data_IF_196711610998
#
_entry.id   IF_196711610998
#
_cell.length_a   1.000
_cell.length_b   1.000
_cell.length_c   1.000
_cell.angle_alpha   90.00
_cell.angle_beta   90.00
_cell.angle_gamma   90.00
#
_symmetry.space_group_name_H-M   'P 1'
#
loop_
_entity.id
_entity.type
_entity.pdbx_description
1 polymer ?
#
# COMPACT_ATOMS: atom_id res chain seq x y z
N UNK A 1 -0.75 6.27 28.99
CA UNK A 1 -1.85 6.97 29.85
C UNK A 1 -3.21 6.66 30.03
N UNK A 2 -3.22 5.99 30.61
CA UNK A 2 -4.63 5.39 30.07
C UNK A 2 -5.66 6.18 31.10
N UNK A 3 -6.83 6.97 30.69
CA UNK A 3 -7.86 7.69 30.79
C UNK A 3 -8.78 6.10 30.99
N UNK A 4 -9.15 6.13 32.69
CA UNK A 4 -9.85 5.45 32.89
C UNK A 4 -11.71 5.68 32.68
N UNK A 5 -12.49 4.95 31.96
CA UNK A 5 -13.70 5.33 31.72
C UNK A 5 -14.21 5.31 33.16
N UNK A 6 -14.99 6.72 33.38
CA UNK A 6 -15.92 6.77 34.49
C UNK A 6 -17.32 6.42 34.31
N UNK A 7 -18.19 6.30 35.22
CA UNK A 7 -20.08 6.15 35.31
C UNK A 7 -20.26 7.72 34.79
N UNK A 8 -21.04 7.58 33.46
CA UNK A 8 -21.92 8.70 33.98
C UNK A 8 -22.68 8.87 34.33
N UNK A 9 -23.47 7.85 35.10
CA UNK A 9 -24.37 8.51 36.37
C UNK A 9 -23.88 8.17 37.76
N UNK A 10 -22.99 8.31 37.82
CA UNK A 10 -22.34 8.37 39.38
C UNK A 10 -21.33 8.21 39.40
N UNK A 11 -20.19 8.51 38.78
CA UNK A 11 -18.88 9.34 38.28
C UNK A 11 -17.73 8.44 39.17
N UNK A 12 -18.44 7.14 39.48
CA UNK A 12 -17.05 5.95 40.33
C UNK A 12 -16.48 5.67 38.82
N UNK A 13 -15.42 5.02 39.53
CA UNK A 13 -14.65 4.40 38.08
C UNK A 13 -14.23 3.01 38.42
N UNK A 14 -15.00 2.67 39.53
CA UNK A 14 -15.44 1.16 39.26
C UNK A 14 -16.58 0.56 38.90
N UNK A 15 -15.85 0.14 37.67
CA UNK A 15 -16.73 -0.62 36.60
C UNK A 15 -16.10 -1.74 36.30
N UNK A 16 -16.79 -3.06 36.19
CA UNK A 16 -16.47 -4.51 36.04
C UNK A 16 -16.96 -4.95 34.93
N UNK A 17 -16.18 -5.36 33.98
CA UNK A 17 -16.13 -5.47 32.74
C UNK A 17 -16.06 -7.26 32.82
N UNK A 18 -17.28 -7.46 31.53
CA UNK A 18 -17.57 -8.89 31.57
C UNK A 18 -17.32 -9.66 29.90
N UNK A 19 -16.10 -10.03 30.02
CA UNK A 19 -15.63 -10.23 28.25
C UNK A 19 -16.64 -11.13 27.86
N UNK A 20 -17.23 -11.89 28.44
CA UNK A 20 -18.55 -12.74 28.09
C UNK A 20 -19.44 -12.30 27.18
N UNK A 21 -20.03 -11.57 28.03
CA UNK A 21 -21.05 -11.04 27.45
C UNK A 21 -21.38 -9.77 26.97
N UNK A 22 -19.95 -9.03 26.96
CA UNK A 22 -19.43 -7.59 25.65
C UNK A 22 -19.64 -6.36 27.15
N UNK A 23 -20.51 -6.43 27.94
CA UNK A 23 -20.80 -5.35 28.93
C UNK A 23 -19.78 -5.26 29.61
N UNK A 24 -19.88 -3.37 30.31
CA UNK A 24 -19.35 -2.68 31.31
C UNK A 24 -20.32 -2.61 32.12
N UNK A 25 -20.19 -2.96 33.49
CA UNK A 25 -21.65 -2.22 34.24
C UNK A 25 -20.63 -1.99 35.67
N UNK A 26 -21.19 -0.56 35.98
CA UNK A 26 -20.36 0.00 37.43
C UNK A 26 -21.01 -0.31 38.76
N UNK A 27 -20.13 -0.99 39.21
CA UNK A 27 -20.95 -1.73 40.55
C UNK A 27 -21.56 -0.63 42.10
N UNK A 28 -20.96 0.60 41.73
CA UNK A 28 -21.02 1.29 42.59
C UNK A 28 -22.74 2.12 42.22
N UNK A 29 -23.40 1.96 41.41
CA UNK A 29 -24.79 2.38 40.82
C UNK A 29 -25.39 1.24 39.96
N UNK A 30 -25.32 0.25 39.38
CA UNK A 30 -25.61 -0.73 38.99
C UNK A 30 -25.72 -0.12 37.11
N UNK A 31 -25.50 0.50 36.57
CA UNK A 31 -25.85 1.04 35.89
C UNK A 31 -24.68 0.70 34.19
N UNK A 32 -25.21 0.41 33.22
CA UNK A 32 -24.63 -0.41 31.76
C UNK A 32 -24.19 0.68 31.48
N UNK A 33 -23.14 0.24 31.06
CA UNK A 33 -22.19 1.36 30.44
C UNK A 33 -21.84 0.72 28.76
N UNK A 34 -23.10 0.89 28.22
CA UNK A 34 -22.40 0.40 26.75
C UNK A 34 -21.44 1.06 25.94
N UNK A 35 -20.31 0.08 25.27
CA UNK A 35 -19.77 0.69 23.74
C UNK A 35 -19.16 -0.75 23.60
N UNK A 36 -19.61 -1.86 22.89
CA UNK A 36 -19.04 -3.28 22.61
C UNK A 36 -17.47 -2.94 22.48
N UNK A 37 -16.95 -3.65 23.44
CA UNK A 37 -15.22 -4.12 23.29
C UNK A 37 -14.79 -4.94 22.48
N UNK A 38 -14.54 -3.90 20.87
CA UNK A 38 -13.77 -4.69 20.02
C UNK A 38 -12.69 -5.70 20.71
N UNK A 39 -12.81 -6.86 20.98
CA UNK A 39 -11.75 -7.71 21.40
C UNK A 39 -11.00 -7.78 19.76
N UNK A 40 -9.76 -7.89 19.84
CA UNK A 40 -9.07 -8.01 18.60
C UNK A 40 -8.35 -9.31 18.83
N UNK A 41 -9.44 -10.85 19.19
CA UNK A 41 -8.81 -11.97 19.43
C UNK A 41 -8.95 -12.85 18.09
N UNK A 42 -8.44 -13.36 17.26
CA UNK A 42 -8.38 -13.99 16.08
C UNK A 42 -8.79 -15.49 16.77
N UNK A 43 -10.33 -15.78 16.51
CA UNK A 43 -11.02 -16.90 16.74
C UNK A 43 -10.80 -17.87 15.50
N UNK A 44 -10.31 -18.95 15.96
CA UNK A 44 -10.82 -20.11 14.45
C UNK A 44 -11.61 -21.72 14.73
N UNK A 45 -12.10 -21.31 13.48
CA UNK A 45 -13.30 -22.49 13.26
C UNK A 45 -12.44 -23.40 12.90
N UNK A 46 -12.70 -24.60 13.05
CA UNK A 46 -12.25 -25.73 12.53
C UNK A 46 -13.55 -26.61 11.82
N UNK A 47 -13.64 -26.03 10.65
CA UNK A 47 -14.60 -26.87 9.67
C UNK A 47 -14.32 -28.41 9.76
N UNK A 48 -15.29 -29.31 9.41
CA UNK A 48 -15.36 -30.37 9.40
C UNK A 48 -14.72 -30.93 8.15
N UNK A 49 -13.34 -31.95 8.28
CA UNK A 49 -12.54 -32.24 7.41
C UNK A 49 -11.03 -31.29 7.90
N UNK A 50 -11.26 -30.72 8.89
CA UNK A 50 -9.36 -30.47 9.57
C UNK A 50 -8.98 -29.14 8.56
N UNK A 51 -10.26 -28.26 8.46
CA UNK A 51 -9.99 -26.83 7.67
C UNK A 51 -10.28 -26.10 8.88
N UNK A 52 -8.79 -25.68 9.41
CA UNK A 52 -8.99 -24.12 10.32
C UNK A 52 -9.23 -22.86 9.70
N UNK A 53 -9.91 -22.16 9.92
CA UNK A 53 -10.47 -20.88 9.51
C UNK A 53 -10.58 -19.94 10.02
N UNK A 54 -9.50 -18.57 10.20
CA UNK A 54 -9.52 -17.73 11.26
C UNK A 54 -11.05 -16.90 10.67
N UNK A 55 -11.65 -16.71 11.84
CA UNK A 55 -13.05 -16.16 11.64
C UNK A 55 -12.28 -14.53 11.88
N UNK A 56 -12.28 -13.94 10.73
CA UNK A 56 -11.85 -12.14 10.93
C UNK A 56 -11.51 -12.00 9.15
N UNK A 57 -11.65 -10.73 9.14
CA UNK A 57 -11.34 -9.75 7.71
C UNK A 57 -9.98 -9.34 8.10
N UNK A 58 -8.98 -9.38 7.56
CA UNK A 58 -7.79 -8.64 7.28
C UNK A 58 -8.11 -7.35 6.62
N UNK A 59 -8.27 -6.62 7.74
CA UNK A 59 -8.08 -5.17 7.07
C UNK A 59 -7.01 -4.38 7.35
N UNK A 60 -6.30 -3.93 5.69
CA UNK A 60 -4.61 -3.39 5.98
C UNK A 60 -5.21 -2.02 6.37
N UNK A 61 -4.22 -1.49 7.14
CA UNK A 61 -4.20 0.18 7.61
C UNK A 61 -4.48 1.32 6.48
N UNK A 62 -4.05 0.58 5.88
CA UNK A 62 -4.68 1.52 4.16
C UNK A 62 -5.85 1.56 3.29
N UNK A 63 -6.39 0.60 4.42
CA UNK A 63 -7.90 0.61 3.58
C UNK A 63 -8.88 1.24 4.14
N UNK A 64 -9.02 2.80 3.72
CA UNK A 64 -10.54 3.35 4.24
C UNK A 64 -11.86 2.09 3.56
N UNK A 65 -12.41 1.94 5.24
CA UNK A 65 -13.43 1.25 4.74
C UNK A 65 -14.52 1.19 3.90
N UNK A 66 -14.41 -0.26 3.18
CA UNK A 66 -14.92 -0.84 2.27
C UNK A 66 -16.25 -2.08 2.81
N UNK A 67 -17.39 -2.03 2.76
CA UNK A 67 -18.07 -2.90 3.56
C UNK A 67 -17.85 -4.10 2.97
N UNK A 68 -17.84 -5.38 3.38
CA UNK A 68 -17.55 -6.48 2.67
C UNK A 68 -19.47 -7.42 2.97
N UNK A 69 -20.35 -7.06 2.19
CA UNK A 69 -21.22 -7.91 2.48
C UNK A 69 -21.49 -9.50 1.44
N UNK A 70 -21.27 -9.71 2.47
CA UNK A 70 -21.43 -11.76 2.00
C UNK A 70 -22.56 -11.46 1.29
N UNK A 71 -22.48 -12.19 -0.56
CA UNK A 71 -23.56 -12.39 -1.47
C UNK A 71 -24.18 -11.03 -1.64
N UNK A 72 -23.88 -10.55 -2.99
CA UNK A 72 -24.75 -9.89 -3.87
C UNK A 72 -23.91 -9.82 -5.42
N UNK A 73 -24.51 -10.57 -5.87
CA UNK A 73 -24.22 -10.16 -7.57
C UNK A 73 -24.12 -9.07 -7.83
N UNK A 74 -23.38 -8.57 -8.92
CA UNK A 74 -23.37 -8.20 -9.81
C UNK A 74 -24.22 -6.03 -9.71
N UNK A 75 -23.28 -5.55 -8.85
CA UNK A 75 -23.40 -4.02 -9.42
C UNK A 75 -22.45 -3.10 -8.44
N UNK A 76 -21.82 -2.62 -9.45
CA UNK A 76 -20.55 -1.19 -9.47
C UNK A 76 -20.22 -0.94 -7.79
N UNK A 77 -18.94 -1.20 -7.55
CA UNK A 77 -17.87 -0.74 -6.53
C UNK A 77 -16.24 -0.92 -7.03
N UNK A 78 -16.22 -0.51 -8.55
CA UNK A 78 -15.00 -0.90 -9.53
C UNK A 78 -14.30 0.30 -9.59
N UNK A 79 -14.20 0.86 -8.07
CA UNK A 79 -13.12 2.24 -8.10
C UNK A 79 -11.46 1.36 -7.77
N UNK A 80 -11.77 0.95 -6.50
CA UNK A 80 -10.53 0.34 -5.59
C UNK A 80 -10.18 -0.35 -5.44
N UNK A 81 -10.86 -0.98 -5.53
CA UNK A 81 -10.37 -2.84 -5.98
C UNK A 81 -9.15 -2.88 -7.52
N UNK A 82 -10.13 -1.60 -8.29
CA UNK A 82 -9.04 -1.51 -9.12
C UNK A 82 -7.89 -1.06 -9.41
N UNK A 83 -7.83 -0.25 -8.55
CA UNK A 83 -6.54 0.66 -8.00
C UNK A 83 -5.52 -0.54 -7.58
N UNK A 84 -5.47 -1.01 -6.57
CA UNK A 84 -5.10 -1.72 -6.02
C UNK A 84 -4.68 -3.24 -6.83
N UNK A 85 -5.37 -4.03 -7.62
CA UNK A 85 -4.79 -4.82 -8.93
C UNK A 85 -4.22 -4.00 -9.88
N UNK A 86 -4.09 -2.89 -10.04
CA UNK A 86 -3.04 -2.10 -10.93
C UNK A 86 -2.03 -1.86 -9.95
N UNK A 87 -1.56 -1.78 -8.90
CA UNK A 87 -0.59 -1.62 -7.78
C UNK A 87 -0.16 -2.52 -8.00
N UNK A 88 -0.94 -3.96 -7.39
CA UNK A 88 0.03 -5.02 -7.52
C UNK A 88 0.39 -5.65 -9.04
N UNK A 89 -0.10 -5.30 -10.50
CA UNK A 89 0.52 -6.06 -11.11
C UNK A 89 1.60 -5.13 -11.94
N UNK A 90 1.62 -3.63 -11.51
CA UNK A 90 2.71 -2.71 -11.62
C UNK A 90 3.94 -3.20 -10.82
N UNK A 91 3.85 -3.48 -9.70
CA UNK A 91 4.97 -4.15 -8.76
C UNK A 91 5.49 -5.30 -9.31
N UNK A 92 4.58 -5.94 -9.75
CA UNK A 92 5.21 -7.52 -10.42
C UNK A 92 6.13 -7.10 -11.94
N UNK A 93 5.46 -6.11 -12.62
CA UNK A 93 6.06 -5.69 -13.96
C UNK A 93 7.43 -4.98 -13.37
N UNK A 94 7.41 -4.02 -12.36
CA UNK A 94 8.76 -3.35 -12.06
C UNK A 94 9.77 -4.33 -11.22
N UNK A 95 9.50 -5.20 -10.50
CA UNK A 95 10.33 -6.14 -10.13
C UNK A 95 11.25 -7.30 -10.99
N UNK A 96 9.98 -7.71 -12.56
CA UNK A 96 10.63 -8.59 -13.37
C UNK A 96 11.03 -7.61 -14.34
N UNK A 97 11.30 -6.20 -14.42
CA UNK A 97 12.24 -5.23 -15.01
C UNK A 97 13.56 -4.84 -14.18
N UNK A 98 13.35 -4.77 -13.19
CA UNK A 98 14.69 -4.31 -12.32
C UNK A 98 15.26 -5.69 -11.93
N UNK A 99 14.90 -6.94 -11.87
CA UNK A 99 15.49 -7.88 -11.66
C UNK A 99 16.53 -8.54 -13.26
N UNK A 100 15.66 -8.19 -14.42
CA UNK A 100 16.38 -8.05 -15.84
C UNK A 100 17.79 -7.23 -15.61
N UNK A 101 17.60 -6.32 -15.33
CA UNK A 101 17.66 -4.92 -15.12
C UNK A 101 19.65 -5.14 -13.84
N UNK A 102 19.46 -6.29 -13.16
CA UNK A 102 19.78 -6.24 -11.83
C UNK A 102 20.63 -5.51 -10.95
N UNK A 103 19.01 -4.85 -11.11
CA UNK A 103 18.77 -3.94 -9.68
C UNK A 103 18.73 -4.41 -8.71
N UNK A 104 19.16 -3.84 -7.60
CA UNK A 104 19.45 -3.77 -6.17
C UNK A 104 17.60 -3.92 -5.61
N UNK A 105 17.17 -4.86 -4.31
CA UNK A 105 16.01 -4.43 -4.35
C UNK A 105 15.28 -3.21 -3.52
N UNK A 106 16.80 -2.39 -3.10
CA UNK A 106 16.15 -0.91 -2.48
C UNK A 106 15.32 -0.16 -3.62
N UNK A 107 16.50 -0.27 -5.04
CA UNK A 107 16.22 0.37 -6.05
C UNK A 107 14.58 -0.21 -6.93
N UNK A 108 14.06 -1.00 -6.64
CA UNK A 108 12.83 -1.91 -6.85
C UNK A 108 11.97 -0.94 -6.21
N UNK A 109 11.91 -1.35 -4.55
CA UNK A 109 10.89 -0.75 -4.03
C UNK A 109 10.99 0.87 -3.94
N UNK A 110 11.80 1.48 -4.30
CA UNK A 110 12.07 3.05 -4.40
C UNK A 110 10.96 3.29 -5.65
N UNK A 111 11.27 2.64 -6.67
CA UNK A 111 10.35 2.79 -7.86
C UNK A 111 8.91 2.28 -8.05
N UNK A 112 9.07 1.01 -6.87
CA UNK A 112 7.16 0.87 -6.72
C UNK A 112 6.62 2.13 -5.82
N UNK A 113 6.95 2.77 -5.12
CA UNK A 113 6.95 4.12 -4.30
C UNK A 113 6.87 4.77 -5.64
N UNK A 114 7.02 5.45 -6.55
CA UNK A 114 7.10 6.51 -7.34
C UNK A 114 5.95 6.03 -8.57
N UNK A 115 5.49 5.05 -8.30
CA UNK A 115 4.62 4.67 -9.34
C UNK A 115 3.27 4.58 -8.61
N UNK A 116 3.47 4.40 -7.41
CA UNK A 116 2.55 4.52 -6.27
C UNK A 116 2.08 6.24 -6.46
N UNK A 117 3.00 7.09 -6.21
CA UNK A 117 2.89 8.16 -6.27
C UNK A 117 2.21 8.85 -7.47
N UNK A 118 2.55 8.75 -9.01
CA UNK A 118 2.35 8.83 -10.50
C UNK A 118 0.77 8.03 -10.24
N UNK A 119 0.29 6.99 -9.58
CA UNK A 119 -1.00 6.71 -10.10
C UNK A 119 -1.56 7.52 -8.69
N UNK A 120 -1.03 8.10 -7.58
CA UNK A 120 -2.24 9.26 -6.92
C UNK A 120 -2.54 9.90 -7.89
N UNK A 121 -1.76 11.00 -8.76
CA UNK A 121 -1.77 12.00 -9.44
C UNK A 121 -2.26 11.74 -10.84
N UNK A 122 -2.76 10.33 -11.01
CA UNK A 122 -3.60 10.09 -12.19
C UNK A 122 -2.80 10.65 -13.55
N UNK A 123 -1.25 10.30 -13.29
CA UNK A 123 -0.44 10.44 -14.61
C UNK A 123 0.29 9.04 -15.72
N UNK A 124 -0.71 8.18 -15.26
CA UNK A 124 -1.02 6.52 -15.70
C UNK A 124 -1.96 6.63 -16.62
N UNK A 125 -2.92 7.84 -16.47
CA UNK A 125 -4.07 7.78 -17.74
C UNK A 125 -3.86 7.98 -18.96
N UNK A 126 -4.09 7.08 -20.06
CA UNK A 126 -3.87 6.93 -21.66
C UNK A 126 -2.28 6.80 -21.75
N UNK A 127 -1.63 6.43 -21.11
CA UNK A 127 -0.41 5.42 -21.75
C UNK A 127 -0.37 4.13 -21.26
N UNK A 128 0.51 3.13 -21.77
CA UNK A 128 0.69 2.08 -21.57
C UNK A 128 1.59 1.85 -20.42
N UNK A 129 1.25 1.43 -19.09
CA UNK A 129 1.99 0.73 -17.57
C UNK A 129 3.11 0.50 -18.20
N UNK A 130 3.53 -0.61 -18.69
CA UNK A 130 5.08 -0.33 -19.74
C UNK A 130 5.81 0.51 -19.59
N UNK A 131 5.07 1.46 -20.22
CA UNK A 131 6.21 2.83 -19.91
C UNK A 131 6.26 3.71 -18.88
N UNK A 132 5.27 3.43 -18.16
CA UNK A 132 5.25 4.17 -16.68
C UNK A 132 6.22 3.37 -15.73
N UNK A 133 6.23 1.79 -15.87
CA UNK A 133 6.89 1.04 -14.92
C UNK A 133 8.89 1.26 -15.41
N UNK A 134 9.10 1.58 -16.65
CA UNK A 134 10.35 1.88 -17.24
C UNK A 134 10.44 2.95 -16.41
N UNK A 135 9.75 3.84 -17.04
CA UNK A 135 10.45 5.30 -16.64
C UNK A 135 10.66 5.50 -14.80
N UNK A 136 9.56 4.94 -13.91
CA UNK A 136 9.72 4.23 -12.82
C UNK A 136 11.10 3.66 -12.25
N UNK A 137 11.49 3.24 -12.94
CA UNK A 137 12.74 2.35 -12.85
C UNK A 137 13.70 3.56 -13.25
N UNK A 138 13.77 3.91 -14.17
CA UNK A 138 14.59 4.74 -14.66
C UNK A 138 15.08 6.01 -13.78
N UNK A 139 13.61 6.49 -13.00
CA UNK A 139 13.94 7.04 -12.14
C UNK A 139 14.65 6.79 -10.85
N UNK A 140 14.62 5.71 -10.30
CA UNK A 140 15.25 4.99 -8.87
C UNK A 140 16.47 5.04 -9.55
N UNK A 141 17.19 4.86 -10.66
CA UNK A 141 18.85 4.41 -11.03
C UNK A 141 19.05 5.29 -10.90
N UNK A 142 18.46 6.50 -11.16
CA UNK A 142 18.97 7.62 -11.52
C UNK A 142 19.12 8.45 -10.09
N UNK A 143 18.08 8.55 -9.44
CA UNK A 143 18.21 8.65 -7.91
C UNK A 143 19.40 8.17 -6.99
N UNK A 144 19.79 7.12 -7.03
CA UNK A 144 20.66 6.51 -6.68
C UNK A 144 21.79 6.22 -7.34
N UNK A 145 22.14 7.26 -8.57
CA UNK A 145 23.53 7.14 -9.04
C UNK A 145 23.83 5.73 -9.51
N UNK A 146 23.35 4.85 -10.32
CA UNK A 146 23.34 3.63 -10.96
C UNK A 146 23.75 3.82 -12.16
N UNK A 147 24.62 3.00 -12.79
CA UNK A 147 25.41 3.34 -14.50
C UNK A 147 24.20 2.93 -14.96
N UNK A 148 23.06 2.66 -15.13
CA UNK A 148 21.87 1.97 -15.82
C UNK A 148 21.35 3.64 -16.96
N UNK A 149 21.47 3.07 -18.23
CA UNK A 149 21.52 3.87 -19.25
C UNK A 149 19.88 3.87 -19.25
N UNK A 150 18.70 4.89 -20.41
CA UNK A 150 17.56 4.82 -20.36
C UNK A 150 18.07 3.96 -22.06
N UNK A 151 18.83 3.54 -22.77
CA UNK A 151 19.30 2.45 -23.82
C UNK A 151 19.50 1.23 -22.99
N UNK A 152 19.57 0.84 -21.75
CA UNK A 152 19.09 -0.99 -21.21
C UNK A 152 18.21 -1.10 -21.43
N UNK A 153 17.32 -0.29 -20.58
CA UNK A 153 15.62 -0.31 -20.63
C UNK A 153 14.88 -0.64 -21.64
N UNK A 154 15.25 0.40 -22.74
CA UNK A 154 14.82 0.36 -23.85
C UNK A 154 15.37 -0.83 -24.43
N UNK A 155 16.43 -1.47 -24.48
CA UNK A 155 16.93 -2.88 -24.67
C UNK A 155 15.91 -3.97 -24.30
N UNK A 156 15.63 -3.80 -23.30
CA UNK A 156 15.13 -5.34 -22.76
C UNK A 156 13.27 -4.36 -22.79
N UNK A 157 12.66 -3.75 -23.01
CA UNK A 157 11.02 -3.52 -22.80
C UNK A 157 11.40 -3.42 -25.07
N UNK A 158 12.22 -3.62 -25.38
CA UNK A 158 12.33 -3.27 -27.11
C UNK A 158 11.08 -2.16 -27.25
N UNK A 159 11.17 -0.58 -26.63
CA UNK A 159 10.62 0.83 -26.75
C UNK A 159 11.50 1.75 -27.47
N UNK A 160 11.21 2.43 -28.36
CA UNK A 160 12.23 3.19 -28.58
C UNK A 160 12.08 4.48 -27.39
N UNK A 161 13.52 3.88 -27.07
CA UNK A 161 14.81 5.38 -26.25
C UNK A 161 13.64 7.00 -25.99
N UNK A 162 13.22 7.63 -27.10
CA UNK A 162 12.29 8.84 -27.40
C UNK A 162 11.25 8.93 -26.89
N UNK A 163 10.53 7.73 -26.69
CA UNK A 163 9.08 7.64 -26.02
C UNK A 163 9.12 7.14 -24.84
N UNK A 164 10.48 6.60 -24.25
CA UNK A 164 10.22 6.67 -22.86
C UNK A 164 10.94 7.73 -22.57
N UNK A 165 11.58 8.66 -22.96
CA UNK A 165 12.37 9.79 -22.55
C UNK A 165 11.23 10.94 -22.25
N UNK A 166 10.12 10.89 -23.53
CA UNK A 166 9.00 11.84 -23.24
C UNK A 166 8.23 11.69 -22.15
N UNK A 167 7.93 10.35 -21.52
CA UNK A 167 6.84 9.81 -20.69
C UNK A 167 7.95 10.20 -19.38
N UNK A 168 9.55 10.10 -19.45
CA UNK A 168 10.20 9.82 -18.36
C UNK A 168 9.81 12.04 -18.02
N UNK A 169 10.06 12.66 -18.75
CA UNK A 169 9.86 14.23 -18.27
C UNK A 169 8.89 14.61 -18.07
N UNK A 170 7.85 14.07 -18.42
CA UNK A 170 6.69 14.52 -17.81
C UNK A 170 6.46 13.81 -16.31
N UNK A 171 6.86 12.63 -16.24
CA UNK A 171 6.97 12.34 -14.98
C UNK A 171 7.46 12.88 -14.03
N UNK A 172 9.09 13.22 -14.53
CA UNK A 172 9.49 13.86 -13.17
C UNK A 172 9.10 15.55 -13.05
N UNK A 173 8.67 16.28 -14.12
CA UNK A 173 7.92 17.43 -13.92
C UNK A 173 6.52 17.29 -13.19
N UNK A 174 6.00 16.10 -13.15
CA UNK A 174 4.89 16.01 -12.22
C UNK A 174 5.23 15.49 -10.91
N UNK A 175 6.02 14.70 -10.79
CA UNK A 175 6.27 14.48 -9.37
C UNK A 175 7.23 15.73 -8.50
N UNK A 176 7.57 16.32 -9.31
CA UNK A 176 8.52 17.60 -8.27
C UNK A 176 9.90 17.03 -7.68
N UNK A 177 10.14 15.43 -8.22
CA UNK A 177 11.61 14.99 -7.47
C UNK A 177 12.47 16.00 -7.92
N UNK A 178 13.13 16.15 -7.24
CA UNK A 178 14.67 17.24 -7.13
C UNK A 178 15.14 15.85 -7.94
N UNK A 179 15.56 15.50 -8.75
CA UNK A 179 16.96 14.47 -9.59
C UNK A 179 18.19 15.22 -9.45
N UNK A 180 18.83 14.24 -8.54
CA UNK A 180 20.27 15.35 -8.62
C UNK A 180 20.68 15.61 -9.70
N UNK A 181 20.98 16.50 -10.23
CA UNK A 181 21.76 16.80 -12.06
C UNK A 181 23.14 16.25 -12.04
N UNK A 182 22.71 15.44 -12.28
CA UNK A 182 24.46 14.98 -12.92
C UNK A 182 25.42 14.96 -12.68
N UNK A 183 26.30 14.69 -11.18
CA UNK A 183 27.10 15.22 -10.83
C UNK A 183 27.46 14.14 -11.08
N UNK A 184 28.69 13.97 -11.78
CA UNK A 184 29.27 12.69 -12.43
C UNK A 184 30.86 13.01 -11.32
N UNK A 185 30.05 12.62 -10.21
CA UNK A 185 31.10 12.60 -8.71
C UNK A 185 31.06 11.15 -8.10
N UNK A 186 31.06 10.28 -8.14
CA UNK A 186 31.99 9.27 -7.53
C UNK A 186 32.62 7.47 -7.93
N UNK A 187 33.56 7.46 -9.01
CA UNK A 187 34.33 6.90 -9.38
C UNK A 187 34.86 6.92 -10.04
N UNK A 188 36.19 7.83 -9.42
CA UNK A 188 37.25 7.60 -10.07
C UNK A 188 38.51 8.13 -9.13
N UNK A 189 39.09 8.40 -8.51
CA UNK A 189 40.35 8.78 -7.82
C UNK A 189 40.44 8.07 -6.34
N UNK A 190 41.08 7.02 -6.65
CA UNK A 190 41.82 6.33 -5.79
C UNK A 190 42.60 5.10 -6.52
#
# INVERSE_FOLDING_TARGET
>A
MSSGRKCKNCGSSDIEVDPARGDAVCTNCGSVLEDNIIVAEVQFEEGTHGTSSAIGQFVSAESQGGSNKFGASFHVAGGLESREVTLRKARNGISHLGNQLKLSQHCIDTACGFFKMALSRHLTKGRKNTHIHAACVYLSCRTEGTAHLLIDISDVLQICCYELGRTYLKLTQALCINVPSVVIVRHTIN
#
